data_IF_856913446667
#
_entry.id   IF_856913446667
#
_cell.length_a   1.000
_cell.length_b   1.000
_cell.length_c   1.000
_cell.angle_alpha   90.00
_cell.angle_beta   90.00
_cell.angle_gamma   90.00
#
_symmetry.space_group_name_H-M   'P 1'
#
loop_
_entity.id
_entity.type
_entity.pdbx_description
1 polymer ?
#
# COMPACT_ATOMS: atom_id res chain seq x y z
N UNK A 1 -54.54 -58.47 -21.78
CA UNK A 1 -54.37 -57.98 -20.50
C UNK A 1 -52.94 -57.98 -19.33
N UNK A 2 -52.67 -57.13 -19.09
CA UNK A 2 -51.13 -56.49 -18.34
C UNK A 2 -49.91 -56.88 -19.21
N UNK A 3 -49.62 -55.40 -19.48
CA UNK A 3 -48.07 -55.06 -20.56
C UNK A 3 -47.40 -54.74 -19.23
N UNK A 4 -46.34 -54.83 -18.62
CA UNK A 4 -44.98 -54.66 -17.50
C UNK A 4 -44.61 -53.19 -18.02
N UNK A 5 -44.93 -51.96 -17.11
CA UNK A 5 -44.01 -50.93 -17.45
C UNK A 5 -42.52 -50.80 -16.75
N UNK A 6 -41.67 -51.07 -17.51
CA UNK A 6 -40.41 -50.90 -16.70
C UNK A 6 -40.39 -49.10 -16.33
N UNK A 7 -40.09 -49.09 -15.55
CA UNK A 7 -39.72 -48.02 -14.08
C UNK A 7 -38.29 -47.82 -14.39
N UNK A 8 -37.90 -46.26 -15.69
CA UNK A 8 -36.17 -46.55 -15.46
C UNK A 8 -36.06 -45.32 -14.11
N UNK A 9 -35.32 -45.88 -12.92
CA UNK A 9 -34.73 -44.72 -12.66
C UNK A 9 -33.84 -43.81 -13.13
N UNK A 10 -33.34 -42.57 -13.12
CA UNK A 10 -32.60 -42.19 -13.59
C UNK A 10 -31.94 -41.56 -11.92
N UNK A 11 -30.40 -41.90 -11.72
CA UNK A 11 -30.10 -41.55 -10.03
C UNK A 11 -29.11 -40.02 -10.98
N UNK A 12 -29.43 -38.79 -10.44
CA UNK A 12 -28.68 -37.90 -10.51
C UNK A 12 -27.23 -37.95 -9.48
N UNK A 13 -26.03 -38.12 -10.36
CA UNK A 13 -25.52 -37.74 -8.75
C UNK A 13 -24.63 -36.55 -9.31
N UNK A 14 -25.03 -35.45 -8.33
CA UNK A 14 -24.12 -34.60 -8.14
C UNK A 14 -23.24 -34.57 -7.84
N UNK A 15 -22.04 -34.49 -8.85
CA UNK A 15 -20.51 -34.49 -8.18
C UNK A 15 -20.29 -33.18 -7.47
N UNK A 16 -19.53 -33.00 -5.94
CA UNK A 16 -19.76 -32.20 -5.44
C UNK A 16 -18.19 -31.78 -5.32
N UNK A 17 -17.54 -31.63 -6.42
CA UNK A 17 -15.86 -31.65 -5.92
C UNK A 17 -15.92 -30.77 -4.60
N UNK A 18 -15.17 -31.38 -3.94
CA UNK A 18 -14.38 -30.39 -2.88
C UNK A 18 -13.03 -29.24 -3.42
N UNK A 19 -13.34 -27.76 -3.59
CA UNK A 19 -12.43 -27.10 -3.50
C UNK A 19 -11.41 -27.09 -2.56
N UNK A 20 -10.34 -28.05 -2.56
CA UNK A 20 -9.54 -28.01 -1.28
C UNK A 20 -8.80 -26.92 -2.09
N UNK A 21 -9.02 -25.38 -1.33
CA UNK A 21 -8.28 -24.36 -1.61
C UNK A 21 -6.92 -24.73 -0.52
N UNK A 22 -5.80 -24.97 -0.66
CA UNK A 22 -4.56 -24.69 -0.14
C UNK A 22 -4.56 -23.63 0.90
N UNK A 23 -4.07 -23.56 2.17
CA UNK A 23 -3.71 -22.25 2.78
C UNK A 23 -2.98 -21.59 2.52
N UNK A 24 -2.04 -21.88 1.35
CA UNK A 24 -0.81 -21.26 0.75
C UNK A 24 -1.31 -20.67 0.00
N UNK A 25 -2.30 -20.60 -1.04
CA UNK A 25 -2.96 -20.13 -1.91
C UNK A 25 -3.75 -18.74 -1.78
N UNK A 26 -4.51 -18.97 -0.58
CA UNK A 26 -5.15 -17.57 -0.19
C UNK A 26 -4.06 -16.45 0.05
N UNK A 27 -3.19 -16.91 0.34
CA UNK A 27 -1.76 -15.57 0.87
C UNK A 27 -1.55 -15.02 -0.83
N UNK A 28 -1.49 -15.57 -1.39
CA UNK A 28 -1.17 -14.94 -2.98
C UNK A 28 -2.14 -14.01 -3.97
N UNK A 29 -1.28 -12.66 -3.52
CA UNK A 29 -2.12 -11.61 -3.51
C UNK A 29 -1.22 -10.14 -3.39
N UNK A 30 -1.83 -9.47 -3.73
CA UNK A 30 -1.36 -7.61 -2.94
C UNK A 30 -2.55 -7.20 -1.63
N UNK A 31 -1.60 -6.49 -0.79
CA UNK A 31 -2.68 -6.33 0.59
C UNK A 31 -1.87 -4.74 0.78
N UNK A 32 -3.40 -4.46 1.22
CA UNK A 32 -2.93 -3.04 1.89
C UNK A 32 -2.95 -3.67 3.28
N UNK A 33 -1.90 -2.79 4.61
CA UNK A 33 -2.01 -3.45 5.79
C UNK A 33 -2.21 -2.61 6.43
N UNK A 34 -2.88 -2.87 7.31
CA UNK A 34 -2.76 -1.86 8.99
C UNK A 34 -2.09 -2.58 9.99
N UNK A 35 -0.85 -1.90 10.59
CA UNK A 35 0.05 -2.10 11.11
C UNK A 35 -0.62 -1.38 12.88
N UNK A 36 0.12 -1.84 14.00
CA UNK A 36 -0.66 -1.50 15.19
C UNK A 36 -0.11 -0.40 15.43
N UNK A 37 1.29 -0.13 15.08
CA UNK A 37 2.29 1.13 14.98
C UNK A 37 1.36 2.57 14.08
N UNK A 38 0.59 2.34 13.31
CA UNK A 38 0.26 2.87 12.01
C UNK A 38 0.96 3.26 11.14
N UNK A 39 2.18 2.43 10.88
CA UNK A 39 3.62 2.30 9.75
C UNK A 39 2.32 2.29 8.63
N UNK A 40 2.47 3.40 7.74
CA UNK A 40 1.48 3.07 6.08
C UNK A 40 2.87 1.59 5.37
N UNK A 41 1.79 0.72 5.05
CA UNK A 41 2.56 -0.65 5.26
C UNK A 41 1.38 -0.94 3.30
N UNK A 42 2.15 -1.72 2.58
CA UNK A 42 1.44 -2.97 1.65
C UNK A 42 2.52 -4.15 1.92
N UNK A 43 2.15 -5.75 1.35
CA UNK A 43 2.46 -6.41 0.83
C UNK A 43 2.23 -7.28 -0.38
N UNK A 44 3.31 -7.72 -1.10
CA UNK A 44 2.39 -8.35 -2.59
C UNK A 44 3.31 -9.86 -1.92
N UNK A 45 2.59 -10.86 -2.27
CA UNK A 45 2.90 -12.30 -2.66
C UNK A 45 2.51 -12.65 -3.84
N UNK A 46 4.03 -13.69 -4.66
CA UNK A 46 3.63 -14.24 -5.50
C UNK A 46 3.92 -15.95 -5.47
N UNK A 47 3.78 -16.47 -6.27
CA UNK A 47 4.69 -17.70 -6.20
C UNK A 47 4.74 -18.25 -8.11
N UNK A 48 5.61 -18.14 -8.06
CA UNK A 48 6.18 -18.88 -9.77
C UNK A 48 6.87 -20.03 -9.76
N UNK A 49 6.47 -21.23 -10.25
CA UNK A 49 7.45 -22.58 -10.25
C UNK A 49 7.55 -22.73 -9.18
N UNK A 50 6.86 -22.51 -8.05
CA UNK A 50 7.38 -23.03 -6.67
C UNK A 50 7.81 -21.94 -5.93
N UNK A 51 8.34 -21.17 -6.27
CA UNK A 51 9.27 -20.29 -5.53
C UNK A 51 8.69 -18.90 -4.93
N UNK A 52 8.99 -18.30 -4.03
CA UNK A 52 8.01 -17.54 -3.31
C UNK A 52 8.37 -16.45 -3.70
N UNK A 53 8.01 -15.16 -4.27
CA UNK A 53 8.04 -13.77 -4.32
C UNK A 53 7.32 -13.00 -3.35
N UNK A 54 7.91 -12.24 -2.48
CA UNK A 54 7.42 -12.19 -1.57
C UNK A 54 8.17 -10.79 -1.76
N UNK A 55 7.17 -9.30 -2.04
CA UNK A 55 7.53 -8.21 -1.51
C UNK A 55 6.54 -7.32 0.24
N UNK A 56 7.68 -6.26 0.21
CA UNK A 56 7.00 -6.20 1.65
C UNK A 56 7.35 -4.36 1.79
N UNK A 57 6.70 -3.43 2.13
CA UNK A 57 7.49 -1.82 2.05
C UNK A 57 6.22 -1.36 3.64
N UNK A 58 7.38 -0.98 4.36
CA UNK A 58 7.52 -0.66 5.21
C UNK A 58 7.76 1.21 5.55
N UNK A 59 6.64 2.12 5.27
CA UNK A 59 7.05 3.28 4.52
C UNK A 59 7.94 3.19 3.59
N UNK A 60 9.04 3.65 4.26
CA UNK A 60 10.37 3.91 3.37
C UNK A 60 11.10 2.83 3.57
N UNK A 61 11.60 2.52 2.11
CA UNK A 61 12.92 1.31 2.73
C UNK A 61 12.78 0.55 1.09
N UNK A 62 13.43 0.02 0.64
CA UNK A 62 13.31 -1.92 -0.63
C UNK A 62 12.23 -2.00 -0.18
N UNK A 63 11.08 -2.07 -1.47
CA UNK A 63 9.84 -2.95 -1.49
C UNK A 63 10.29 -4.66 -1.14
N UNK A 64 11.69 -5.16 -1.86
CA UNK A 64 12.00 -6.59 -1.94
C UNK A 64 12.33 -6.64 -3.38
N UNK A 65 12.70 -7.86 -4.09
CA UNK A 65 11.84 -8.96 -3.23
C UNK A 65 12.78 -9.40 -2.00
N UNK A 66 12.04 -10.07 -0.92
CA UNK A 66 12.87 -10.11 0.49
C UNK A 66 13.30 -11.51 -0.06
N UNK A 67 14.28 -12.38 0.91
CA UNK A 67 15.10 -13.44 0.24
C UNK A 67 14.56 -14.99 2.09
N UNK A 68 14.78 -15.58 1.95
CA UNK A 68 15.00 -16.83 2.60
C UNK A 68 13.40 -17.07 3.00
N UNK A 69 12.88 -16.79 2.45
CA UNK A 69 10.78 -16.97 2.34
C UNK A 69 10.64 -17.94 2.44
N UNK A 70 10.43 -18.65 4.21
CA UNK A 70 10.00 -20.41 4.80
C UNK A 70 8.19 -20.17 4.49
N UNK A 71 7.70 -21.43 4.32
CA UNK A 71 6.44 -21.17 4.54
C UNK A 71 6.67 -22.98 5.94
N UNK A 72 5.93 -22.12 7.00
CA UNK A 72 5.78 -23.67 8.10
C UNK A 72 4.83 -23.67 8.79
N UNK A 73 3.70 -24.27 9.08
CA UNK A 73 2.66 -24.32 9.77
C UNK A 73 1.47 -23.37 9.01
N UNK A 74 1.71 -23.47 7.64
CA UNK A 74 0.47 -22.68 6.65
C UNK A 74 0.94 -20.95 6.73
N UNK A 75 2.22 -20.96 7.78
CA UNK A 75 2.76 -19.25 7.42
C UNK A 75 4.10 -19.05 6.93
N UNK A 76 4.19 -17.92 6.02
CA UNK A 76 5.52 -17.36 5.54
C UNK A 76 6.12 -16.64 6.71
N UNK A 77 7.56 -17.14 6.78
CA UNK A 77 8.55 -16.44 7.74
C UNK A 77 9.79 -15.82 7.04
N UNK A 78 9.98 -14.40 6.70
CA UNK A 78 10.85 -13.91 5.72
C UNK A 78 11.58 -13.06 6.52
N UNK A 79 12.66 -12.79 6.15
CA UNK A 79 13.58 -11.47 6.60
C UNK A 79 13.16 -9.90 5.47
N UNK A 80 13.27 -8.71 5.80
CA UNK A 80 12.91 -8.00 5.63
C UNK A 80 14.24 -8.06 4.72
N UNK A 81 15.05 -7.16 3.78
CA UNK A 81 16.08 -7.15 2.79
C UNK A 81 16.38 -5.31 3.25
N UNK A 82 17.55 -5.22 4.12
CA UNK A 82 17.25 -3.54 4.94
C UNK A 82 18.71 -3.33 4.19
N UNK A 83 18.96 -1.73 4.32
CA UNK A 83 20.87 -0.78 4.02
C UNK A 83 21.77 -1.72 4.94
N UNK A 84 22.81 -1.86 4.08
CA UNK A 84 23.88 -2.31 4.83
C UNK A 84 24.50 -1.53 6.02
N UNK A 85 23.45 -0.03 6.19
CA UNK A 85 23.80 0.48 7.02
C UNK A 85 23.18 0.55 8.51
N UNK A 86 21.90 0.09 8.48
CA UNK A 86 21.03 -0.86 9.61
C UNK A 86 21.33 -1.64 10.19
N UNK A 87 21.52 -1.55 11.25
CA UNK A 87 21.78 -2.37 12.17
C UNK A 87 20.92 -3.32 13.13
N UNK A 88 19.68 -3.02 12.82
CA UNK A 88 18.68 -4.05 13.61
C UNK A 88 18.71 -5.09 12.49
N UNK A 89 17.37 -5.81 13.17
CA UNK A 89 17.37 -7.04 12.39
C UNK A 89 15.67 -7.23 12.22
N UNK A 90 15.05 -7.18 10.52
CA UNK A 90 13.28 -7.08 10.76
C UNK A 90 13.26 -8.60 10.45
N UNK A 91 12.19 -9.19 10.70
CA UNK A 91 11.55 -10.31 10.42
C UNK A 91 9.95 -10.13 10.23
N UNK A 92 9.31 -11.29 9.54
CA UNK A 92 7.96 -10.83 9.02
C UNK A 92 7.49 -12.21 9.85
N UNK A 93 6.22 -12.81 10.05
CA UNK A 93 5.99 -13.88 9.84
C UNK A 93 4.18 -13.99 9.80
N UNK A 94 3.74 -14.49 8.93
CA UNK A 94 2.50 -13.83 7.86
C UNK A 94 1.87 -15.02 7.71
N UNK A 95 0.60 -15.37 7.85
CA UNK A 95 -0.75 -16.36 7.66
C UNK A 95 -2.11 -15.68 7.53
N UNK A 96 -2.96 -16.24 7.03
CA UNK A 96 -4.44 -16.20 6.88
C UNK A 96 -4.94 -16.45 8.34
N UNK A 97 -6.03 -15.89 8.65
CA UNK A 97 -6.90 -15.63 9.90
C UNK A 97 -8.30 -15.33 9.34
N UNK A 98 -9.15 -15.50 9.62
CA UNK A 98 -10.83 -15.29 8.95
C UNK A 98 -11.21 -14.57 7.59
N UNK A 99 -9.98 -14.88 6.36
CA UNK A 99 -9.89 -14.52 5.27
C UNK A 99 -9.42 -13.43 5.34
N UNK A 100 -8.59 -13.16 6.28
CA UNK A 100 -7.35 -11.54 6.52
C UNK A 100 -6.29 -12.16 6.40
N UNK A 101 -5.27 -11.33 6.13
CA UNK A 101 -4.34 -11.43 6.56
C UNK A 101 -3.96 -11.42 8.06
N UNK A 102 -3.15 -11.92 8.55
CA UNK A 102 -2.26 -12.03 10.33
C UNK A 102 -1.18 -11.65 10.27
N UNK A 103 -0.49 -11.02 10.99
CA UNK A 103 1.07 -11.00 11.22
C UNK A 103 1.75 -10.40 11.86
N UNK A 104 3.28 -10.62 11.71
CA UNK A 104 3.96 -9.49 13.07
C UNK A 104 5.42 -9.01 12.34
N UNK A 105 6.01 -7.78 12.04
CA UNK A 105 7.14 -7.48 11.87
C UNK A 105 7.92 -7.96 13.36
N UNK A 106 8.93 -8.54 14.03
CA UNK A 106 9.70 -8.46 14.55
C UNK A 106 10.99 -7.49 14.46
N UNK A 107 11.01 -6.49 15.32
CA UNK A 107 12.48 -5.64 14.84
C UNK A 107 14.00 -6.01 15.97
N UNK A 108 14.49 -6.97 15.98
CA UNK A 108 15.73 -7.39 16.83
C UNK A 108 16.74 -6.41 16.72
N UNK A 109 16.85 -5.51 17.75
CA UNK A 109 18.09 -3.76 17.86
C UNK A 109 19.55 -5.14 18.27
N UNK A 110 20.35 -4.03 17.87
CA UNK A 110 21.81 -4.94 18.38
C UNK A 110 22.33 -5.52 19.77
N UNK A 111 21.33 -4.57 20.98
CA UNK A 111 21.18 -5.09 22.22
C UNK A 111 20.10 -6.74 22.18
N UNK A 112 19.97 -7.44 21.71
CA UNK A 112 19.08 -8.14 21.62
C UNK A 112 17.78 -7.77 21.95
N UNK A 113 17.23 -6.36 21.85
CA UNK A 113 15.88 -5.94 22.42
C UNK A 113 15.14 -6.55 21.17
N UNK A 114 13.89 -7.15 21.33
CA UNK A 114 12.65 -7.08 20.57
C UNK A 114 11.71 -6.41 20.28
N UNK A 115 10.98 -5.62 19.39
CA UNK A 115 9.81 -5.23 19.24
C UNK A 115 9.11 -6.01 18.25
N UNK A 116 8.35 -5.91 18.42
CA UNK A 116 6.81 -6.17 17.98
C UNK A 116 5.85 -5.81 17.21
N UNK A 117 5.61 -5.26 15.98
CA UNK A 117 4.71 -4.95 15.46
C UNK A 117 3.16 -5.43 14.63
N UNK A 118 2.19 -6.00 15.48
CA UNK A 118 1.48 -6.99 14.56
C UNK A 118 0.78 -5.92 13.80
N UNK A 119 0.69 -7.00 12.56
CA UNK A 119 -0.86 -6.20 11.34
C UNK A 119 -1.68 -6.54 11.03
N UNK A 120 -2.97 -6.47 10.47
CA UNK A 120 -3.84 -7.12 9.80
C UNK A 120 -3.70 -7.05 7.96
N UNK A 121 -4.63 -7.62 7.03
CA UNK A 121 -4.17 -7.02 5.56
C UNK A 121 -5.87 -7.37 4.89
N UNK A 122 -6.21 -6.47 4.24
CA UNK A 122 -6.93 -6.41 3.35
C UNK A 122 -6.82 -7.10 1.97
N UNK A 123 -7.43 -7.74 1.03
CA UNK A 123 -6.44 -8.08 -0.13
C UNK A 123 -7.23 -6.48 -0.95
N UNK A 124 -5.96 -6.48 -1.89
CA UNK A 124 -6.28 -5.29 -3.01
C UNK A 124 -6.93 -6.48 -4.13
N UNK A 125 -7.94 -5.88 -4.60
CA UNK A 125 -8.69 -5.94 -5.98
C UNK A 125 -8.16 -6.43 -7.04
N UNK A 126 -7.40 -7.23 -7.66
CA UNK A 126 -6.09 -7.07 -9.48
C UNK A 126 -7.02 -6.23 -9.72
N UNK A 127 -6.61 -5.44 -10.56
CA UNK A 127 -6.56 -3.66 -11.46
C UNK A 127 -7.43 -4.68 -12.72
N UNK A 128 -8.12 -4.52 -13.39
CA UNK A 128 -8.97 -4.70 -14.51
C UNK A 128 -8.21 -4.74 -15.44
N UNK A 129 -8.22 -5.41 -16.30
CA UNK A 129 -7.31 -5.77 -17.72
C UNK A 129 -7.98 -5.12 -18.73
N UNK A 130 -9.27 -4.52 -18.56
CA UNK A 130 -10.04 -3.72 -19.52
C UNK A 130 -10.30 -2.17 -18.81
N UNK A 131 -9.29 -1.31 -19.52
CA UNK A 131 -9.36 0.48 -18.81
C UNK A 131 -11.14 1.00 -18.94
N UNK A 132 -11.04 1.16 -17.65
CA UNK A 132 -12.57 2.25 -18.23
C UNK A 132 -13.37 2.69 -18.92
N UNK A 133 -14.27 2.43 -19.25
CA UNK A 133 -14.60 3.60 -20.43
C UNK A 133 -14.71 5.32 -19.99
N UNK A 134 -14.01 5.98 -20.21
CA UNK A 134 -13.97 7.18 -19.95
C UNK A 134 -14.93 7.86 -20.50
N UNK A 135 -15.79 7.97 -21.47
CA UNK A 135 -17.00 8.54 -22.25
C UNK A 135 -18.18 8.53 -21.22
N UNK A 136 -18.22 7.44 -19.84
CA UNK A 136 -19.13 7.14 -19.54
C UNK A 136 -19.24 8.23 -17.70
N UNK A 137 -17.92 8.22 -17.48
CA UNK A 137 -17.20 9.59 -16.21
C UNK A 137 -18.10 10.68 -16.58
N UNK A 138 -18.72 11.12 -15.43
CA UNK A 138 -19.64 12.87 -15.05
C UNK A 138 -18.92 13.07 -14.15
N UNK A 139 -17.99 14.16 -14.12
CA UNK A 139 -17.79 14.90 -13.41
C UNK A 139 -18.58 16.16 -12.85
N UNK A 140 -18.49 16.11 -11.47
CA UNK A 140 -19.01 17.89 -11.12
C UNK A 140 -18.36 18.55 -11.25
N UNK A 141 -18.84 19.36 -10.75
CA UNK A 141 -18.63 20.75 -10.34
C UNK A 141 -17.15 20.58 -9.92
N UNK A 142 -16.09 21.89 -10.93
CA UNK A 142 -14.48 22.41 -10.46
C UNK A 142 -14.51 22.87 -8.96
N UNK A 143 -13.72 22.08 -8.19
CA UNK A 143 -13.35 22.58 -7.10
C UNK A 143 -12.05 23.38 -6.62
N UNK A 144 -11.66 24.25 -6.10
CA UNK A 144 -10.88 25.22 -6.35
C UNK A 144 -9.89 24.37 -4.88
N UNK A 145 -9.08 23.89 -4.74
CA UNK A 145 -8.16 23.39 -3.83
C UNK A 145 -7.75 23.94 -2.87
N UNK A 146 -7.26 25.33 -3.42
CA UNK A 146 -6.65 26.77 -2.58
C UNK A 146 -7.39 27.52 -2.78
N UNK A 147 -7.36 28.59 -2.40
CA UNK A 147 -8.63 29.94 -2.40
C UNK A 147 -7.11 30.75 -2.21
N UNK A 148 -6.10 30.97 -2.89
CA UNK A 148 -5.29 32.49 -2.76
C UNK A 148 -5.27 33.06 -1.56
N UNK A 149 -5.03 32.98 -0.47
CA UNK A 149 -5.03 33.25 0.39
C UNK A 149 -4.65 32.87 2.22
N UNK A 150 -4.52 31.81 2.54
CA UNK A 150 -4.06 30.77 3.37
C UNK A 150 -4.65 29.17 3.13
N UNK A 151 -4.00 28.77 4.11
CA UNK A 151 -4.20 26.88 4.05
C UNK A 151 -5.72 26.61 4.43
N UNK A 152 -6.92 26.95 4.58
CA UNK A 152 -8.35 26.36 4.73
C UNK A 152 -8.44 25.76 3.33
N UNK A 153 -8.55 24.57 3.78
CA UNK A 153 -8.65 23.29 2.97
C UNK A 153 -7.59 22.22 3.52
N UNK A 154 -6.31 22.87 4.26
CA UNK A 154 -5.25 21.90 4.02
C UNK A 154 -4.97 21.90 5.79
N UNK A 155 -3.97 21.19 5.89
CA UNK A 155 -3.38 20.09 7.36
C UNK A 155 -2.03 19.86 6.86
N UNK A 156 -0.96 20.05 7.99
CA UNK A 156 0.53 19.10 8.17
C UNK A 156 -0.09 17.62 7.75
N UNK A 157 0.63 17.08 6.90
CA UNK A 157 0.18 15.62 7.17
C UNK A 157 0.53 14.73 8.46
N UNK A 158 1.78 14.81 8.48
CA UNK A 158 2.74 14.47 10.13
C UNK A 158 2.60 15.94 10.86
N UNK A 159 1.68 15.39 11.98
CA UNK A 159 1.17 16.61 13.15
C UNK A 159 2.38 16.64 13.92
N UNK A 160 3.22 16.12 13.95
CA UNK A 160 4.66 16.18 14.87
C UNK A 160 5.59 16.93 14.23
N UNK A 161 5.85 17.45 13.04
CA UNK A 161 6.51 17.74 12.05
C UNK A 161 5.98 19.25 12.34
N UNK A 162 7.51 20.17 11.35
CA UNK A 162 7.50 21.89 11.75
C UNK A 162 6.51 21.88 10.59
N UNK A 163 5.80 22.98 10.79
CA UNK A 163 4.99 23.51 8.89
C UNK A 163 6.10 24.05 8.27
N UNK A 164 6.05 23.50 7.08
CA UNK A 164 7.14 24.25 6.11
C UNK A 164 6.51 25.05 4.91
N UNK A 165 5.08 24.95 4.96
CA UNK A 165 4.21 25.67 3.81
C UNK A 165 3.47 27.09 4.48
N UNK A 166 3.20 27.64 3.62
CA UNK A 166 3.16 28.79 3.78
C UNK A 166 2.25 29.52 1.86
N UNK A 167 1.42 30.76 2.75
CA UNK A 167 0.67 31.52 1.48
C UNK A 167 1.73 32.50 1.39
N UNK A 168 2.11 33.23 0.16
CA UNK A 168 2.68 34.42 -0.26
C UNK A 168 2.50 34.88 -2.15
N UNK A 169 2.15 36.19 -2.08
CA UNK A 169 1.85 36.25 -3.15
C UNK A 169 1.04 35.38 -4.15
N UNK A 170 -0.19 35.43 -3.49
CA UNK A 170 -1.28 33.93 -3.61
C UNK A 170 -0.97 32.73 -4.36
N UNK A 171 0.40 32.57 -3.86
CA UNK A 171 0.83 31.17 -4.07
C UNK A 171 0.90 30.34 -2.70
N UNK A 172 1.19 29.26 -3.08
CA UNK A 172 0.87 27.91 -1.81
C UNK A 172 2.59 27.63 -2.17
N UNK A 173 3.63 28.16 -0.98
CA UNK A 173 5.17 28.26 -0.91
C UNK A 173 5.60 27.17 -0.03
N UNK A 174 6.58 26.52 -0.16
CA UNK A 174 7.64 25.61 0.83
C UNK A 174 9.02 26.42 0.15
N UNK A 175 9.88 26.56 1.25
CA UNK A 175 10.80 27.31 1.07
C UNK A 175 11.97 26.10 2.40
N UNK A 176 11.48 24.96 2.66
CA UNK A 176 12.10 24.11 3.22
C UNK A 176 13.74 23.70 3.25
N UNK A 177 14.38 23.38 3.71
CA UNK A 177 15.98 23.04 3.37
C UNK A 177 16.13 21.64 3.23
N UNK A 178 16.82 21.26 2.30
CA UNK A 178 17.39 19.97 2.78
C UNK A 178 18.21 20.00 3.53
N UNK A 179 17.78 19.27 4.85
CA UNK A 179 18.58 19.51 6.18
C UNK A 179 19.92 18.19 5.96
N UNK A 180 19.51 17.04 5.52
CA UNK A 180 20.05 15.95 5.23
C UNK A 180 19.52 14.71 4.63
N UNK A 181 19.88 13.81 4.32
CA UNK A 181 19.36 12.52 3.67
C UNK A 181 18.86 11.61 4.52
N UNK A 182 17.83 11.78 5.35
CA UNK A 182 17.63 11.43 6.30
C UNK A 182 16.10 10.87 5.16
N UNK A 183 15.29 9.54 5.44
CA UNK A 183 13.75 9.31 4.48
C UNK A 183 13.20 10.41 5.07
N UNK A 184 13.18 11.12 6.10
CA UNK A 184 12.17 11.75 6.33
C UNK A 184 12.55 13.36 6.55
N UNK A 185 12.61 14.34 6.18
CA UNK A 185 12.73 15.89 7.10
C UNK A 185 12.26 16.54 8.24
N UNK A 186 12.41 17.26 8.27
CA UNK A 186 11.89 17.79 9.65
C UNK A 186 10.53 18.53 9.60
N UNK A 187 10.39 18.79 8.00
CA UNK A 187 8.93 19.54 8.12
C UNK A 187 7.49 18.13 6.87
N UNK A 188 6.85 18.97 7.62
CA UNK A 188 5.17 18.32 7.29
C UNK A 188 5.09 18.60 5.98
N UNK A 189 4.82 16.99 4.95
CA UNK A 189 3.91 17.25 3.92
C UNK A 189 2.95 17.90 3.90
N UNK A 190 2.13 18.93 2.77
CA UNK A 190 0.72 18.80 3.05
C UNK A 190 -0.50 18.22 2.26
N UNK A 191 -1.46 18.11 3.29
CA UNK A 191 -3.18 17.00 2.70
C UNK A 191 -3.91 18.20 3.02
N UNK A 192 -4.99 17.89 1.68
CA UNK A 192 -6.24 18.40 2.00
C UNK A 192 -7.25 17.90 3.33
N UNK A 193 -8.11 18.65 3.60
CA UNK A 193 -8.76 18.12 4.74
C UNK A 193 -10.37 17.39 3.89
N UNK A 194 -10.50 17.41 2.92
CA UNK A 194 -11.27 16.98 2.27
C UNK A 194 -10.29 15.62 1.21
N UNK A 195 -11.35 14.28 1.46
CA UNK A 195 -10.63 13.02 0.63
C UNK A 195 -11.42 12.83 -0.65
N UNK A 196 -10.60 12.40 -1.86
CA UNK A 196 -10.99 12.41 -3.29
C UNK A 196 -11.11 11.00 -3.30
N UNK A 197 -11.67 9.97 -4.11
CA UNK A 197 -11.63 9.07 -4.93
C UNK A 197 -11.31 9.28 -6.84
N UNK A 198 -12.38 9.33 -7.71
CA UNK A 198 -12.02 9.46 -8.75
C UNK A 198 -12.16 10.88 -9.05
N UNK A 199 -11.41 11.62 -9.74
CA UNK A 199 -11.17 13.22 -10.02
C UNK A 199 -9.97 13.99 -11.16
N UNK A 200 -10.62 14.68 -11.71
CA UNK A 200 -9.68 15.27 -12.38
C UNK A 200 -9.04 16.25 -11.89
N UNK A 201 -7.62 16.30 -11.88
CA UNK A 201 -6.90 17.80 -11.17
C UNK A 201 -6.01 18.52 -12.07
N UNK A 202 -5.87 19.70 -12.13
CA UNK A 202 -4.96 21.37 -12.66
C UNK A 202 -4.32 21.39 -11.04
N UNK A 203 -2.97 21.32 -11.54
CA UNK A 203 -2.20 22.18 -10.62
C UNK A 203 -1.23 22.58 -11.54
N UNK A 204 -0.43 24.07 -11.03
CA UNK A 204 0.14 24.82 -11.17
C UNK A 204 1.26 24.96 -10.59
N UNK A 205 2.68 24.72 -10.92
CA UNK A 205 3.49 24.56 -9.95
C UNK A 205 5.03 25.25 -10.50
N UNK A 206 5.67 25.97 -9.66
CA UNK A 206 7.61 26.54 -10.11
C UNK A 206 8.32 25.73 -9.15
N UNK A 207 9.54 25.12 -9.51
CA UNK A 207 10.57 24.76 -8.69
C UNK A 207 11.84 24.66 -9.06
N UNK A 208 12.19 25.23 -8.13
CA UNK A 208 13.70 25.77 -7.75
C UNK A 208 14.67 24.58 -8.40
N UNK A 209 15.96 25.08 -8.77
CA UNK A 209 17.01 24.02 -9.16
C UNK A 209 17.33 23.04 -7.96
N UNK A 210 17.91 21.56 -8.31
CA UNK A 210 18.01 20.22 -7.27
C UNK A 210 16.68 20.70 -6.43
N UNK A 211 16.13 20.85 -6.49
CA UNK A 211 14.41 20.47 -5.57
C UNK A 211 13.72 19.28 -6.16
N UNK A 212 13.02 18.68 -5.10
CA UNK A 212 12.23 17.29 -5.50
C UNK A 212 11.02 17.59 -4.50
N UNK A 213 9.34 17.60 -5.10
CA UNK A 213 8.27 17.54 -4.41
C UNK A 213 7.56 16.58 -5.00
N UNK A 214 6.28 16.65 -4.85
CA UNK A 214 5.21 15.58 -5.39
C UNK A 214 4.08 15.58 -5.03
N UNK A 215 2.98 15.28 -6.09
CA UNK A 215 1.59 14.91 -5.95
C UNK A 215 1.02 13.68 -5.39
N UNK A 216 1.00 13.25 -4.36
CA UNK A 216 0.48 12.07 -3.86
C UNK A 216 -0.99 11.72 -3.71
N UNK A 217 -1.63 11.25 -5.40
CA UNK A 217 -3.08 10.86 -5.83
C UNK A 217 -3.27 9.74 -4.73
N UNK A 218 -4.57 10.48 -3.76
CA UNK A 218 -5.41 10.13 -2.68
C UNK A 218 -3.90 9.40 -2.02
N UNK A 219 -3.30 9.86 -1.45
CA UNK A 219 -1.93 9.64 -0.61
C UNK A 219 -0.95 8.43 -0.73
N UNK A 220 -1.42 8.09 -1.49
CA UNK A 220 -0.66 6.57 -2.22
C UNK A 220 0.28 6.65 -3.49
N UNK A 221 -0.17 7.47 -4.56
CA UNK A 221 1.03 7.55 -5.78
C UNK A 221 1.26 8.26 -6.14
N UNK A 222 2.74 8.46 -6.03
CA UNK A 222 2.88 9.81 -6.07
C UNK A 222 3.53 10.54 -7.96
N UNK A 223 2.93 11.66 -8.34
CA UNK A 223 3.10 12.23 -9.51
C UNK A 223 4.66 13.31 -9.13
N UNK A 224 5.83 12.68 -9.57
CA UNK A 224 6.88 13.04 -9.27
C UNK A 224 6.66 14.65 -9.29
N UNK A 225 7.04 15.93 -8.86
CA UNK A 225 7.48 17.34 -9.38
C UNK A 225 8.78 17.51 -9.09
N UNK A 226 9.60 17.47 -9.78
CA UNK A 226 11.22 17.16 -9.31
C UNK A 226 12.11 18.25 -10.64
N UNK A 227 13.15 18.90 -9.97
CA UNK A 227 13.92 19.39 -11.06
C UNK A 227 14.64 18.33 -11.69
N UNK A 228 15.01 18.40 -12.60
CA UNK A 228 15.51 17.06 -13.78
C UNK A 228 17.06 16.50 -13.27
N UNK A 229 17.79 17.45 -12.32
CA UNK A 229 19.25 17.46 -12.27
C UNK A 229 18.93 17.09 -10.40
N UNK A 230 17.77 16.95 -9.89
CA UNK A 230 17.94 16.99 -8.59
C UNK A 230 18.19 15.50 -7.86
#
# INVERSE_FOLDING_TARGET
MITPSILLLVAVFFFLSPFIVFASDELIGDWSLQMESGTPSWMSIHKTDGVWDVRMRLYVGSDGPHTDVIMTDGRLAFRIHQNKKTTDTKTVNVGMTNGSLDGVVCTTSPDGSVQHDAFTGIKIPPVSSTPPDLSKVRFGLPTALFNGKDLTGWQPYESDKKMGWHVQDNELVNTTPKADFSATGAYANLRTHAVFEDFWLHVEFNIGEARNSGIYLRGMYEAPVVDRNS
#
